data_IF_819915068261
#
_entry.id   IF_819915068261
#
_cell.length_a   1.000
_cell.length_b   1.000
_cell.length_c   1.000
_cell.angle_alpha   90.00
_cell.angle_beta   90.00
_cell.angle_gamma   90.00
#
_symmetry.space_group_name_H-M   'P 1'
#
loop_
_entity.id
_entity.type
_entity.pdbx_description
1 polymer ?
#
# COMPACT_ATOMS: atom_id res chain seq x y z
N UNK A 1 56.42 -52.70 54.23
CA UNK A 1 55.91 -52.80 53.17
C UNK A 1 55.32 -51.22 52.48
N UNK A 2 55.89 -51.33 51.12
CA UNK A 2 56.74 -51.44 49.77
C UNK A 2 56.63 -50.26 49.05
N UNK A 3 57.78 -50.11 48.49
CA UNK A 3 58.41 -48.70 47.96
C UNK A 3 58.36 -48.96 46.77
N UNK A 4 57.84 -48.04 45.49
CA UNK A 4 58.14 -48.13 44.28
C UNK A 4 57.15 -47.56 43.27
N UNK A 5 57.25 -47.29 42.00
CA UNK A 5 58.31 -46.44 41.42
C UNK A 5 57.79 -45.12 40.56
N UNK A 6 58.97 -44.28 40.50
CA UNK A 6 58.94 -43.20 39.81
C UNK A 6 59.15 -43.28 38.27
N UNK A 7 58.03 -42.79 37.53
CA UNK A 7 58.25 -42.29 36.15
C UNK A 7 58.42 -40.65 35.97
N UNK A 8 59.28 -40.60 35.09
CA UNK A 8 59.93 -39.50 34.20
C UNK A 8 59.37 -39.05 33.39
N UNK A 9 58.38 -38.28 32.56
CA UNK A 9 58.05 -37.69 31.26
C UNK A 9 58.70 -36.73 30.64
N UNK A 10 59.54 -36.42 30.16
CA UNK A 10 59.92 -35.67 28.90
C UNK A 10 58.78 -33.99 28.76
N UNK A 11 59.66 -33.01 29.14
CA UNK A 11 60.07 -32.00 27.85
C UNK A 11 59.90 -32.03 26.48
N UNK A 12 58.75 -31.20 25.95
CA UNK A 12 58.61 -31.23 24.94
C UNK A 12 58.80 -29.79 24.60
N UNK A 13 59.88 -29.25 24.10
CA UNK A 13 60.11 -28.00 23.21
C UNK A 13 58.84 -27.26 21.92
N UNK A 14 58.00 -26.50 22.11
CA UNK A 14 57.14 -26.06 21.04
C UNK A 14 56.71 -24.92 20.98
N UNK A 15 58.01 -23.83 20.60
CA UNK A 15 57.13 -22.73 20.82
C UNK A 15 57.83 -22.26 19.43
N UNK A 16 56.83 -21.97 18.11
CA UNK A 16 57.17 -22.45 17.09
C UNK A 16 56.50 -20.40 17.17
N UNK A 17 57.29 -19.52 16.48
CA UNK A 17 56.56 -18.62 16.55
C UNK A 17 55.13 -18.14 15.78
N UNK A 18 54.90 -17.94 15.96
CA UNK A 18 53.34 -17.34 15.28
C UNK A 18 53.39 -16.48 14.96
N UNK A 19 53.82 -16.50 13.32
CA UNK A 19 53.61 -15.52 12.42
C UNK A 19 52.69 -15.11 12.08
N UNK A 20 51.63 -14.06 12.42
CA UNK A 20 51.25 -13.65 12.38
C UNK A 20 51.11 -12.26 10.83
N UNK A 21 50.74 -12.83 9.87
CA UNK A 21 50.82 -12.53 8.44
C UNK A 21 49.96 -10.71 8.91
N UNK A 22 50.85 -9.99 9.04
CA UNK A 22 49.83 -8.96 9.03
C UNK A 22 48.69 -8.12 7.86
N UNK A 23 49.39 -8.42 7.05
CA UNK A 23 49.18 -8.00 5.38
C UNK A 23 48.23 -8.39 4.70
N UNK A 24 46.96 -9.39 5.00
CA UNK A 24 46.01 -9.66 4.41
C UNK A 24 44.74 -8.58 5.12
N UNK A 25 44.56 -8.12 5.86
CA UNK A 25 43.52 -8.00 6.34
C UNK A 25 42.69 -6.05 6.28
N UNK A 26 43.94 -5.65 5.55
CA UNK A 26 43.01 -4.06 5.31
C UNK A 26 41.73 -4.02 4.18
N UNK A 27 41.85 -4.89 3.02
CA UNK A 27 40.95 -4.94 2.07
C UNK A 27 39.33 -5.15 2.38
N UNK A 28 39.14 -6.68 2.92
CA UNK A 28 38.11 -7.36 3.48
C UNK A 28 37.14 -6.19 4.33
N UNK A 29 37.96 -5.63 5.24
CA UNK A 29 37.30 -4.50 6.21
C UNK A 29 36.72 -3.46 5.30
N UNK A 30 37.70 -2.78 4.11
CA UNK A 30 37.45 -1.41 3.74
C UNK A 30 36.05 -1.96 2.98
N UNK A 31 35.64 -3.16 2.09
CA UNK A 31 34.46 -3.63 1.51
C UNK A 31 33.05 -3.78 2.36
N UNK A 32 33.57 -4.07 3.89
CA UNK A 32 32.55 -4.45 4.72
C UNK A 32 31.74 -2.97 4.81
N UNK A 33 33.04 -2.33 4.97
CA UNK A 33 32.85 -0.31 5.87
C UNK A 33 32.25 -0.18 4.46
N UNK A 34 32.57 0.55 3.25
CA UNK A 34 31.95 0.67 2.02
C UNK A 34 30.43 -0.18 1.38
N UNK A 35 30.12 -1.09 1.72
CA UNK A 35 28.73 -2.23 1.53
C UNK A 35 27.84 -1.60 3.15
N UNK A 36 28.28 -1.52 4.22
CA UNK A 36 27.53 -1.07 5.46
C UNK A 36 27.15 0.15 5.22
N UNK A 37 28.08 1.55 4.85
CA UNK A 37 27.80 2.85 4.59
C UNK A 37 26.72 2.64 3.02
N UNK A 38 26.89 2.29 2.39
CA UNK A 38 25.85 2.03 1.09
C UNK A 38 24.01 1.60 1.60
N UNK A 39 24.65 0.46 2.19
CA UNK A 39 23.33 -0.20 3.12
C UNK A 39 22.89 1.08 3.62
N UNK A 40 23.47 1.63 4.41
CA UNK A 40 22.75 2.54 5.61
C UNK A 40 22.28 3.96 4.61
N UNK A 41 23.05 4.28 4.02
CA UNK A 41 22.48 5.96 3.03
C UNK A 41 21.17 5.09 2.26
N UNK A 42 21.22 3.52 1.81
CA UNK A 42 19.80 3.50 0.92
C UNK A 42 18.69 3.52 1.79
N UNK A 43 19.16 2.71 3.26
CA UNK A 43 17.75 2.86 4.22
C UNK A 43 17.65 4.46 4.35
N UNK A 44 18.22 5.33 4.66
CA UNK A 44 18.29 6.46 5.02
C UNK A 44 17.25 7.26 3.37
N UNK A 45 17.45 6.80 2.33
CA UNK A 45 17.05 7.30 1.50
C UNK A 45 15.38 6.93 1.35
N UNK A 46 15.23 5.66 1.59
CA UNK A 46 14.06 5.06 1.68
C UNK A 46 13.05 5.78 3.08
N UNK A 47 13.36 6.29 3.79
CA UNK A 47 12.85 6.69 5.09
C UNK A 47 12.44 8.03 4.54
N UNK A 48 13.39 9.10 3.93
CA UNK A 48 12.76 10.41 3.43
C UNK A 48 12.29 9.93 2.38
N UNK A 49 12.03 8.99 1.78
CA UNK A 49 11.05 8.93 0.56
C UNK A 49 9.66 8.73 1.47
N UNK A 50 9.53 7.83 2.46
CA UNK A 50 8.53 7.78 2.56
C UNK A 50 8.03 8.58 3.33
N UNK A 51 8.81 9.34 4.23
CA UNK A 51 8.43 10.81 5.19
C UNK A 51 7.72 11.84 4.21
N UNK A 52 8.42 11.94 3.16
CA UNK A 52 7.98 13.43 1.98
C UNK A 52 6.64 12.86 1.47
N UNK A 53 6.48 11.14 1.15
CA UNK A 53 4.77 10.92 0.89
C UNK A 53 4.09 11.39 1.44
N UNK A 54 4.04 10.85 3.18
CA UNK A 54 3.18 11.40 3.94
C UNK A 54 3.18 12.71 4.05
N UNK A 55 4.27 13.35 4.21
CA UNK A 55 3.85 14.95 4.17
C UNK A 55 2.96 15.23 2.64
N UNK A 56 3.30 14.78 1.97
CA UNK A 56 2.57 15.18 1.02
C UNK A 56 0.90 15.13 0.62
N UNK A 57 1.03 13.76 1.44
CA UNK A 57 -0.41 13.31 1.92
C UNK A 57 -1.13 14.17 3.11
N UNK A 58 -0.73 14.49 3.88
CA UNK A 58 -1.26 15.40 5.18
C UNK A 58 -1.51 16.70 4.59
N UNK A 59 -0.10 17.59 4.07
CA UNK A 59 -0.70 18.90 3.22
C UNK A 59 -1.96 18.74 2.36
N UNK A 60 -2.04 17.77 1.32
CA UNK A 60 -2.92 17.79 0.77
C UNK A 60 -4.30 17.86 1.55
N UNK A 61 -4.68 17.24 2.15
CA UNK A 61 -5.94 16.64 3.33
C UNK A 61 -6.01 18.11 3.77
N UNK A 62 -4.96 18.75 4.58
CA UNK A 62 -5.47 19.61 5.44
C UNK A 62 -5.70 20.77 4.39
N UNK A 63 -5.06 20.79 2.80
CA UNK A 63 -5.96 22.23 1.99
C UNK A 63 -7.04 21.89 1.62
N UNK A 64 -7.41 19.96 1.79
CA UNK A 64 -8.76 19.95 1.37
C UNK A 64 -10.00 20.06 2.58
N UNK A 65 -9.46 19.79 3.57
CA UNK A 65 -10.33 20.17 4.70
C UNK A 65 -10.69 21.71 5.49
N UNK A 66 -9.32 22.56 4.82
CA UNK A 66 -9.70 24.16 5.18
C UNK A 66 -10.31 24.53 3.96
N UNK A 67 -10.62 24.15 2.91
CA UNK A 67 -11.17 24.15 2.06
C UNK A 67 -12.29 25.30 2.06
N UNK A 68 -12.45 26.68 1.78
CA UNK A 68 -13.60 27.55 2.12
C UNK A 68 -14.12 27.96 0.49
N UNK A 69 -15.42 28.55 0.75
CA UNK A 69 -15.94 28.69 -0.35
C UNK A 69 -15.08 29.16 -1.59
N UNK A 70 -13.72 29.74 -2.08
CA UNK A 70 -12.77 29.92 -2.99
C UNK A 70 -11.46 29.81 -2.01
N UNK A 71 -10.80 28.95 -2.62
CA UNK A 71 -10.84 27.83 -3.71
C UNK A 71 -11.87 26.84 -2.68
N UNK A 72 -12.59 26.20 -3.86
CA UNK A 72 -13.72 25.17 -3.30
C UNK A 72 -13.09 24.04 -3.14
N UNK A 73 -13.36 22.94 -2.60
CA UNK A 73 -12.62 21.15 -2.07
C UNK A 73 -12.41 20.61 -3.22
N UNK A 74 -13.60 21.12 -4.07
CA UNK A 74 -13.49 20.38 -6.05
C UNK A 74 -12.15 21.15 -6.99
N UNK A 75 -12.36 22.69 -6.58
CA UNK A 75 -10.68 23.46 -6.93
C UNK A 75 -9.82 22.88 -6.64
N UNK A 76 -9.23 22.24 -5.53
CA UNK A 76 -8.33 21.96 -4.74
C UNK A 76 -8.13 20.37 -5.61
N UNK A 77 -8.91 19.59 -5.28
CA UNK A 77 -9.28 18.53 -5.76
C UNK A 77 -8.43 18.23 -7.41
N UNK A 78 -8.91 19.35 -8.14
CA UNK A 78 -8.68 19.09 -9.56
C UNK A 78 -7.28 19.66 -9.84
N UNK A 79 -7.13 20.56 -9.53
CA UNK A 79 -5.29 20.97 -9.51
C UNK A 79 -4.75 20.30 -8.59
N UNK A 80 -4.69 19.11 -7.67
CA UNK A 80 -4.16 17.80 -6.91
C UNK A 80 -4.52 16.52 -7.96
N UNK A 81 -4.74 16.53 -9.18
CA UNK A 81 -5.59 15.33 -9.39
C UNK A 81 -4.15 14.26 -9.69
N UNK A 82 -3.37 14.58 -9.80
CA UNK A 82 -2.25 13.74 -9.28
C UNK A 82 -1.59 13.78 -7.97
N UNK A 83 -1.84 14.34 -7.25
CA UNK A 83 -1.61 13.76 -6.07
C UNK A 83 -2.73 12.65 -5.07
N UNK A 84 -3.81 12.91 -5.48
CA UNK A 84 -5.15 11.61 -5.79
C UNK A 84 -4.64 9.98 -6.16
N UNK A 85 -3.90 9.65 -4.97
CA UNK A 85 -3.28 8.59 -5.19
C UNK A 85 -3.74 7.57 -4.38
N UNK A 86 -3.48 6.07 -4.67
CA UNK A 86 -4.11 5.19 -3.86
C UNK A 86 -3.22 5.23 -1.65
N UNK A 87 -2.49 6.01 -2.28
CA UNK A 87 -1.80 6.23 -0.83
C UNK A 87 -2.69 7.70 0.10
N UNK A 88 -3.02 8.27 -1.04
CA UNK A 88 -3.90 9.54 -0.39
C UNK A 88 -5.33 9.13 -0.08
N UNK A 89 -5.98 7.90 -0.45
CA UNK A 89 -7.29 7.62 -0.21
C UNK A 89 -6.81 6.35 0.88
N UNK A 90 -5.76 5.40 1.03
CA UNK A 90 -6.16 5.11 1.96
C UNK A 90 -5.39 5.22 3.19
N UNK A 91 -4.38 6.37 3.80
CA UNK A 91 -4.43 7.02 4.62
C UNK A 91 -5.34 7.92 5.29
N UNK A 92 -5.95 8.61 4.06
CA UNK A 92 -7.24 9.48 4.50
C UNK A 92 -8.71 8.93 5.35
N UNK A 93 -8.37 7.74 4.83
CA UNK A 93 -9.66 6.34 5.12
C UNK A 93 -9.07 5.76 6.68
N UNK A 94 -8.31 6.00 6.82
CA UNK A 94 -7.16 5.06 8.47
C UNK A 94 -7.74 6.72 9.11
N UNK A 95 -7.29 8.15 8.61
CA UNK A 95 -7.79 8.78 9.52
C UNK A 95 -8.76 9.09 9.94
N UNK A 96 -9.90 8.86 8.87
CA UNK A 96 -11.10 8.93 9.19
C UNK A 96 -12.01 7.85 10.33
N UNK A 97 -11.38 6.50 10.04
CA UNK A 97 -11.56 5.33 10.91
C UNK A 97 -11.20 5.64 12.26
N UNK A 98 -10.05 6.10 12.79
CA UNK A 98 -9.17 6.52 13.83
C UNK A 98 -10.55 7.95 14.36
N UNK A 99 -10.69 8.99 13.76
CA UNK A 99 -11.49 9.96 14.04
C UNK A 99 -12.78 9.38 14.39
N UNK A 100 -13.73 8.44 13.81
CA UNK A 100 -14.93 8.13 14.65
C UNK A 100 -14.49 7.17 15.67
N UNK A 101 -13.51 6.33 15.80
CA UNK A 101 -13.39 6.00 16.83
C UNK A 101 -13.21 6.68 18.17
N UNK A 102 -12.54 7.86 17.99
CA UNK A 102 -11.97 8.91 19.13
C UNK A 102 -13.44 9.21 19.51
N UNK A 103 -14.73 9.04 18.69
CA UNK A 103 -15.52 9.87 18.99
C UNK A 103 -15.58 11.73 18.05
N UNK A 104 -14.73 11.60 17.35
CA UNK A 104 -15.00 13.06 16.93
C UNK A 104 -15.29 12.92 15.50
N UNK A 105 -16.85 13.61 15.32
CA UNK A 105 -17.63 13.18 14.95
C UNK A 105 -17.27 14.48 13.49
N UNK A 106 -16.82 15.41 13.76
CA UNK A 106 -16.77 16.90 12.75
C UNK A 106 -15.47 16.62 12.17
N UNK A 107 -14.40 15.81 12.55
CA UNK A 107 -13.33 15.82 11.74
C UNK A 107 -13.56 14.13 10.95
N UNK A 108 -14.31 13.32 11.15
CA UNK A 108 -14.96 12.30 10.40
C UNK A 108 -15.38 12.96 9.66
N UNK A 109 -16.80 13.68 9.98
CA UNK A 109 -17.63 14.32 8.56
C UNK A 109 -16.51 14.98 7.56
N UNK A 110 -15.37 16.06 7.81
CA UNK A 110 -14.98 16.89 7.29
C UNK A 110 -13.91 15.96 6.24
N UNK A 111 -13.26 14.72 6.69
CA UNK A 111 -12.64 13.53 6.24
C UNK A 111 -13.15 13.26 4.82
N UNK A 112 -14.76 12.79 5.07
CA UNK A 112 -15.38 11.84 4.72
C UNK A 112 -16.23 12.56 3.29
N UNK A 113 -16.22 14.33 3.54
CA UNK A 113 -17.14 15.20 2.33
C UNK A 113 -15.06 15.64 1.45
N UNK A 114 -13.93 15.60 2.29
CA UNK A 114 -13.39 15.37 1.75
C UNK A 114 -12.52 14.19 0.71
N UNK A 115 -12.71 13.00 1.22
CA UNK A 115 -12.67 11.80 0.27
C UNK A 115 -13.58 11.78 -0.57
N UNK A 116 -15.01 11.79 -0.54
CA UNK A 116 -15.97 11.74 -1.31
C UNK A 116 -15.52 12.72 -2.63
N UNK A 117 -15.39 13.97 -2.43
CA UNK A 117 -14.64 15.31 -3.60
C UNK A 117 -13.94 14.63 -4.43
N UNK A 118 -12.54 14.12 -4.00
CA UNK A 118 -11.43 13.76 -3.94
C UNK A 118 -11.72 12.82 -5.11
N UNK A 119 -12.57 11.91 -4.59
CA UNK A 119 -12.81 10.50 -5.69
C UNK A 119 -13.84 10.89 -6.60
N UNK A 120 -14.24 12.29 -6.27
CA UNK A 120 -15.25 12.54 -7.55
C UNK A 120 -14.83 13.27 -8.49
N UNK A 121 -13.57 13.62 -8.50
CA UNK A 121 -12.84 14.18 -8.99
C UNK A 121 -12.10 13.19 -10.15
N UNK A 122 -11.33 12.40 -8.93
CA UNK A 122 -10.08 11.14 -9.68
C UNK A 122 -11.08 10.47 -10.54
N UNK A 123 -12.50 10.07 -10.36
CA UNK A 123 -13.50 9.09 -11.57
C UNK A 123 -13.53 9.93 -12.80
N UNK A 124 -13.45 11.64 -13.04
CA UNK A 124 -13.01 12.13 -14.57
C UNK A 124 -12.18 11.28 -14.98
N UNK A 125 -11.18 10.89 -14.68
CA UNK A 125 -9.82 10.60 -15.14
C UNK A 125 -9.83 9.46 -15.39
N UNK A 126 -10.40 8.72 -15.13
CA UNK A 126 -10.64 7.13 -14.89
C UNK A 126 -11.35 6.68 -16.80
N UNK A 127 -10.44 5.28 -16.63
CA UNK A 127 -11.59 4.91 -17.86
C UNK A 127 -12.77 3.99 -17.47
N UNK A 128 -13.76 4.18 -19.04
CA UNK A 128 -14.66 3.89 -18.92
C UNK A 128 -15.47 3.09 -17.45
N UNK A 129 -14.81 1.96 -17.83
CA UNK A 129 -14.97 0.05 -17.74
C UNK A 129 -14.76 0.56 -16.02
N UNK A 130 -13.69 1.20 -15.37
CA UNK A 130 -13.39 1.70 -14.12
C UNK A 130 -14.61 2.42 -13.55
N UNK A 131 -15.12 3.42 -14.35
CA UNK A 131 -15.77 4.51 -13.74
C UNK A 131 -17.06 3.79 -13.31
N UNK A 132 -17.41 2.86 -14.16
CA UNK A 132 -18.55 2.09 -14.29
C UNK A 132 -18.62 1.10 -13.44
N UNK A 133 -17.36 0.29 -12.72
CA UNK A 133 -17.46 -0.51 -11.83
C UNK A 133 -17.72 0.22 -10.40
N UNK A 134 -16.87 1.26 -10.19
CA UNK A 134 -16.99 2.05 -9.15
C UNK A 134 -18.61 2.27 -8.87
N UNK A 135 -18.95 3.21 -9.99
CA UNK A 135 -20.20 3.27 -9.65
C UNK A 135 -21.27 2.05 -9.19
N UNK A 136 -21.29 1.10 -9.78
CA UNK A 136 -22.25 -0.35 -9.58
C UNK A 136 -21.59 -0.75 -8.42
N UNK A 137 -20.07 -0.71 -7.75
CA UNK A 137 -19.49 -1.10 -6.39
C UNK A 137 -20.41 -0.16 -5.48
N UNK A 138 -21.16 0.97 -5.32
CA UNK A 138 -21.74 1.72 -4.87
C UNK A 138 -23.19 1.44 -4.37
N UNK A 139 -24.01 0.73 -5.26
CA UNK A 139 -25.26 0.73 -5.93
C UNK A 139 -25.41 -0.74 -5.30
N UNK A 140 -26.21 -0.25 -3.86
CA UNK A 140 -26.89 -1.53 -2.91
C UNK A 140 -28.11 -2.24 -3.34
N UNK A 141 -28.85 -1.57 -4.67
CA UNK A 141 -29.66 -2.48 -4.94
C UNK A 141 -29.65 -3.34 -6.44
N UNK A 142 -30.36 -4.31 -6.15
CA UNK A 142 -29.79 -5.47 -7.30
C UNK A 142 -30.33 -4.69 -8.78
N UNK A 143 -31.61 -4.32 -8.52
CA UNK A 143 -32.10 -3.71 -9.47
C UNK A 143 -31.87 -2.33 -10.29
N UNK A 144 -31.61 -1.57 -9.36
CA UNK A 144 -30.67 -0.68 -9.78
C UNK A 144 -29.46 -0.70 -11.02
N UNK A 145 -28.42 -1.77 -10.24
CA UNK A 145 -27.63 -2.22 -10.60
C UNK A 145 -27.68 -2.87 -11.78
N UNK A 146 -28.41 -3.48 -12.38
CA UNK A 146 -28.61 -4.07 -13.47
C UNK A 146 -29.48 -3.47 -14.77
N UNK A 147 -29.88 -2.25 -13.80
CA UNK A 147 -30.42 -1.12 -15.12
C UNK A 147 -29.22 -0.29 -15.71
N UNK A 148 -28.21 -0.17 -14.58
CA UNK A 148 -27.02 0.28 -14.97
C UNK A 148 -26.32 -0.08 -15.93
N UNK A 149 -26.00 -1.66 -16.10
CA UNK A 149 -25.27 -2.20 -16.62
C UNK A 149 -25.94 -2.42 -18.13
N UNK A 150 -27.16 -2.73 -18.38
CA UNK A 150 -27.98 -2.32 -19.45
C UNK A 150 -27.81 -1.19 -20.37
N UNK A 151 -27.80 -0.24 -19.35
CA UNK A 151 -27.90 1.06 -20.08
C UNK A 151 -26.08 1.69 -20.29
N UNK A 152 -25.33 1.38 -20.13
CA UNK A 152 -24.01 0.50 -20.12
C UNK A 152 -23.12 0.11 -20.75
N UNK A 153 -24.21 -1.12 -21.73
CA UNK A 153 -24.15 -2.32 -22.32
C UNK A 153 -22.27 -1.77 -23.53
N UNK A 154 -22.57 -0.51 -23.92
CA UNK A 154 -21.21 -0.26 -24.84
C UNK A 154 -20.51 -0.56 -24.05
N UNK A 155 -20.27 0.15 -23.01
CA UNK A 155 -18.77 -0.14 -22.08
C UNK A 155 -18.65 -1.19 -21.57
N UNK A 156 -19.23 -2.31 -21.53
CA UNK A 156 -19.28 -3.72 -20.86
C UNK A 156 -18.35 -4.21 -21.84
N UNK A 157 -19.00 -3.99 -23.58
CA UNK A 157 -18.81 -4.77 -24.46
C UNK A 157 -17.44 -4.45 -25.22
N UNK A 158 -16.72 -3.07 -24.30
CA UNK A 158 -15.70 -2.05 -25.39
C UNK A 158 -14.68 -3.36 -24.93
N UNK A 159 -13.11 -3.04 -25.85
CA UNK A 159 -12.16 -3.27 -26.00
C UNK A 159 -11.88 -5.14 -25.47
N UNK A 160 -12.60 -6.20 -26.18
CA UNK A 160 -12.70 -7.29 -25.97
C UNK A 160 -13.08 -8.19 -24.36
N UNK A 161 -14.08 -7.61 -23.66
CA UNK A 161 -14.49 -7.60 -22.57
C UNK A 161 -13.78 -7.32 -21.35
N UNK A 162 -12.80 -6.34 -21.59
CA UNK A 162 -11.85 -5.39 -20.72
C UNK A 162 -12.49 -5.52 -19.16
N UNK A 163 -13.48 -4.93 -19.06
CA UNK A 163 -14.71 -4.64 -17.96
C UNK A 163 -15.05 -6.06 -17.27
N UNK A 164 -15.41 -7.64 -17.86
CA UNK A 164 -15.39 -8.36 -17.22
C UNK A 164 -14.12 -9.40 -16.74
N UNK A 165 -12.94 -9.21 -17.70
CA UNK A 165 -11.50 -9.29 -16.89
C UNK A 165 -11.56 -8.88 -15.66
N UNK A 166 -11.36 -7.25 -15.55
CA UNK A 166 -11.25 -6.18 -14.49
C UNK A 166 -11.96 -7.24 -13.14
N UNK A 167 -13.32 -7.53 -13.86
CA UNK A 167 -13.90 -7.77 -12.87
C UNK A 167 -13.85 -9.25 -12.19
N UNK A 168 -13.42 -9.47 -12.67
CA UNK A 168 -12.54 -11.29 -12.79
C UNK A 168 -11.13 -11.53 -11.92
N UNK A 169 -10.64 -10.19 -12.21
CA UNK A 169 -9.43 -10.14 -11.54
C UNK A 169 -9.06 -9.53 -10.06
N UNK A 170 -10.50 -8.58 -10.40
CA UNK A 170 -10.60 -7.90 -8.83
C UNK A 170 -11.26 -9.51 -7.68
N UNK A 171 -12.23 -9.99 -7.98
CA UNK A 171 -12.81 -10.96 -7.25
C UNK A 171 -11.72 -12.26 -6.91
N UNK A 172 -10.73 -12.44 -8.26
CA UNK A 172 -9.44 -13.60 -7.71
C UNK A 172 -8.75 -13.04 -6.55
N UNK A 173 -8.07 -11.36 -6.87
CA UNK A 173 -7.34 -11.00 -5.59
C UNK A 173 -8.36 -10.99 -4.18
N UNK A 174 -9.73 -10.29 -4.17
CA UNK A 174 -10.51 -10.81 -2.87
C UNK A 174 -10.64 -11.78 -2.42
N UNK A 175 -10.44 -12.78 -3.37
CA UNK A 175 -10.33 -14.56 -2.52
C UNK A 175 -9.28 -14.84 -2.06
N UNK A 176 -8.28 -14.20 -2.62
CA UNK A 176 -7.11 -14.94 -2.06
C UNK A 176 -7.02 -13.80 -0.32
N UNK A 177 -7.47 -12.54 -0.33
CA UNK A 177 -7.20 -12.23 0.64
C UNK A 177 -8.00 -12.42 2.21
N UNK A 178 -7.19 -12.55 3.40
CA UNK A 178 -7.85 -13.10 4.68
C UNK A 178 -9.25 -12.81 4.39
N UNK A 179 -10.23 -13.76 5.08
CA UNK A 179 -11.58 -13.87 5.23
C UNK A 179 -11.84 -12.10 5.99
N UNK A 180 -12.67 -11.32 5.66
CA UNK A 180 -13.31 -9.88 6.75
C UNK A 180 -14.93 -9.81 6.20
N UNK A 181 -15.83 -9.44 6.86
CA UNK A 181 -16.82 -9.32 6.64
C UNK A 181 -17.12 -8.38 5.24
N UNK A 182 -16.01 -7.77 4.95
CA UNK A 182 -15.94 -6.62 4.23
C UNK A 182 -15.73 -6.85 2.75
N UNK A 183 -14.55 -7.95 2.78
CA UNK A 183 -14.47 -9.21 1.29
C UNK A 183 -15.48 -9.94 1.14
N UNK A 184 -16.36 -10.54 1.86
CA UNK A 184 -17.29 -11.30 1.75
C UNK A 184 -18.78 -10.41 0.74
N UNK A 185 -19.05 -9.36 1.36
CA UNK A 185 -19.84 -8.76 0.59
C UNK A 185 -19.56 -8.06 -0.60
N UNK A 186 -17.93 -7.58 -0.86
CA UNK A 186 -17.67 -7.16 -2.12
C UNK A 186 -17.54 -8.20 -2.96
N UNK A 187 -17.36 -9.56 -2.70
CA UNK A 187 -17.26 -10.63 -3.33
C UNK A 187 -18.77 -10.84 -4.09
N UNK A 188 -19.82 -10.75 -3.08
CA UNK A 188 -21.52 -11.18 -3.47
C UNK A 188 -21.73 -9.70 -4.80
N UNK A 189 -21.05 -8.62 -4.42
CA UNK A 189 -20.91 -7.29 -5.35
C UNK A 189 -21.01 -7.92 -6.50
N UNK A 190 -19.31 -8.07 -6.58
CA UNK A 190 -19.06 -8.48 -7.66
C UNK A 190 -19.60 -9.44 -8.88
N UNK A 191 -20.36 -10.47 -7.83
CA UNK A 191 -20.55 -11.91 -8.35
C UNK A 191 -21.93 -11.28 -9.16
N UNK A 192 -22.84 -10.43 -8.26
CA UNK A 192 -23.80 -10.21 -8.74
C UNK A 192 -23.61 -9.38 -10.08
N UNK A 193 -22.91 -8.33 -10.34
CA UNK A 193 -22.71 -7.80 -11.72
C UNK A 193 -22.06 -8.48 -12.70
N UNK A 194 -21.25 -9.85 -12.37
CA UNK A 194 -20.94 -10.81 -13.43
C UNK A 194 -22.20 -11.45 -14.47
N UNK A 195 -23.09 -11.78 -13.40
CA UNK A 195 -24.38 -12.48 -13.85
C UNK A 195 -25.00 -11.36 -14.21
N UNK A 196 -25.36 -10.27 -14.10
CA UNK A 196 -25.98 -9.21 -14.67
C UNK A 196 -25.44 -8.78 -16.13
N UNK A 197 -24.24 -9.28 -16.30
CA UNK A 197 -23.69 -8.65 -17.20
C UNK A 197 -23.82 -8.83 -18.26
N UNK A 198 -24.25 -8.43 -19.59
CA UNK A 198 -24.60 -8.75 -20.87
C UNK A 198 -23.41 -9.64 -21.54
N UNK A 199 -23.98 -11.18 -22.05
CA UNK A 199 -22.86 -11.70 -22.88
C UNK A 199 -22.59 -11.59 -24.39
#
# INVERSE_FOLDING_TARGET
MQLGPVSVFRVGQGCGPIQRDIRARPLARRQLLSAATRRASDELKIIREAREKQLSVTDLLAKLTNATQKPSMADIAAQNANSLTEEFFLTTSTYMEMAKKEGNTEIAGKLEEALRTAMAEKQKHLRPEIRLLNQLMQIQDDSQRLKLLQASKNTVQMNDGYFLKLVDNMMKDLKRQPKSSGSALAIHQLQSIQQGAPS
#
